data_IF_943025916610
#
_entry.id   IF_943025916610
#
_cell.length_a   1.000
_cell.length_b   1.000
_cell.length_c   1.000
_cell.angle_alpha   90.00
_cell.angle_beta   90.00
_cell.angle_gamma   90.00
#
_symmetry.space_group_name_H-M   'P 1'
#
loop_
_entity.id
_entity.type
_entity.pdbx_description
1 polymer ?
#
# COMPACT_ATOMS: atom_id res chain seq x y z
N UNK A 1 30.82 -27.12 51.70
CA UNK A 1 31.02 -26.62 50.82
C UNK A 1 30.27 -27.30 49.52
N UNK A 2 28.52 -28.09 49.67
CA UNK A 2 28.13 -28.15 48.33
C UNK A 2 26.83 -26.72 48.39
N UNK A 3 26.69 -25.90 48.76
CA UNK A 3 25.51 -25.16 49.11
C UNK A 3 25.54 -23.74 47.96
N UNK A 4 26.99 -23.77 47.89
CA UNK A 4 27.03 -22.07 46.84
C UNK A 4 27.31 -22.23 45.66
N UNK A 5 27.29 -23.60 44.95
CA UNK A 5 27.79 -23.88 43.89
C UNK A 5 26.51 -23.60 43.25
N UNK A 6 25.14 -24.11 43.52
CA UNK A 6 23.94 -24.40 43.53
C UNK A 6 23.27 -22.65 42.99
N UNK A 7 23.69 -21.60 43.61
CA UNK A 7 23.21 -20.15 43.63
C UNK A 7 23.42 -19.45 42.66
N UNK A 8 24.94 -20.13 42.26
CA UNK A 8 25.27 -19.50 40.81
C UNK A 8 25.06 -19.43 39.59
N UNK A 9 24.57 -21.09 39.62
CA UNK A 9 23.79 -21.59 38.77
C UNK A 9 22.38 -21.27 37.92
N UNK A 10 21.25 -20.55 38.98
CA UNK A 10 20.28 -20.05 39.16
C UNK A 10 20.30 -18.80 38.52
N UNK A 11 21.51 -18.25 38.75
CA UNK A 11 21.78 -16.31 38.33
C UNK A 11 22.07 -16.27 37.09
N UNK A 12 22.75 -17.46 36.43
CA UNK A 12 23.42 -17.48 35.41
C UNK A 12 21.94 -17.87 34.02
N UNK A 13 21.37 -18.34 34.48
CA UNK A 13 20.26 -18.88 33.62
C UNK A 13 19.23 -17.54 33.65
N UNK A 14 18.65 -16.76 35.07
CA UNK A 14 17.82 -15.75 34.65
C UNK A 14 18.26 -14.16 33.61
N UNK A 15 20.06 -14.29 33.74
CA UNK A 15 20.47 -13.07 32.54
C UNK A 15 20.08 -13.57 30.94
N UNK A 16 20.37 -14.85 30.80
CA UNK A 16 19.92 -15.41 29.38
C UNK A 16 18.74 -15.05 28.81
N UNK A 17 17.47 -14.59 29.80
CA UNK A 17 16.08 -14.15 29.28
C UNK A 17 15.99 -13.06 29.20
N UNK A 18 17.39 -11.82 28.87
CA UNK A 18 16.90 -10.52 28.70
C UNK A 18 17.19 -10.10 27.83
N UNK A 19 17.40 -10.93 26.66
CA UNK A 19 17.31 -10.92 25.22
C UNK A 19 16.43 -9.12 25.11
N UNK A 20 16.75 -7.85 24.50
CA UNK A 20 16.06 -7.29 24.00
C UNK A 20 15.11 -7.39 23.26
N UNK A 21 13.83 -7.75 23.49
CA UNK A 21 12.94 -8.00 21.85
C UNK A 21 13.19 -6.15 21.47
N UNK A 22 14.10 -6.32 20.57
CA UNK A 22 14.30 -5.52 19.31
C UNK A 22 12.56 -5.18 18.88
N UNK A 23 11.77 -4.46 19.34
CA UNK A 23 10.50 -4.08 18.74
C UNK A 23 10.88 -3.90 17.53
N UNK A 24 10.66 -4.41 16.34
CA UNK A 24 11.07 -4.30 14.87
C UNK A 24 9.71 -2.70 15.22
N UNK A 25 10.63 -1.60 14.93
CA UNK A 25 9.25 -0.84 14.49
C UNK A 25 8.48 -0.73 13.54
N UNK A 26 7.14 -0.84 13.40
CA UNK A 26 6.33 -1.04 12.00
C UNK A 26 6.44 -0.02 11.87
N UNK A 27 6.88 -0.53 10.51
CA UNK A 27 6.88 0.54 8.66
C UNK A 27 5.60 1.78 8.63
N UNK A 28 6.11 2.81 8.83
CA UNK A 28 5.42 3.88 9.06
C UNK A 28 3.70 3.65 8.09
N UNK A 29 3.08 4.43 8.59
CA UNK A 29 1.27 3.54 8.13
C UNK A 29 1.30 2.69 8.18
N UNK A 30 2.26 1.63 8.51
CA UNK A 30 1.82 0.20 8.49
C UNK A 30 0.63 0.08 10.75
N UNK A 31 0.20 -0.39 10.68
CA UNK A 31 -0.75 -0.96 11.69
C UNK A 31 -0.12 -1.20 13.04
N UNK A 32 -0.01 -0.03 14.32
CA UNK A 32 0.92 0.02 15.26
C UNK A 32 1.84 1.38 14.80
N UNK A 33 2.23 2.26 13.78
CA UNK A 33 2.80 3.18 13.73
C UNK A 33 1.93 4.24 13.77
N UNK A 34 2.31 5.47 14.64
CA UNK A 34 1.23 6.44 14.33
C UNK A 34 2.14 7.51 12.96
N UNK A 35 2.60 7.48 12.46
CA UNK A 35 3.16 8.02 11.16
C UNK A 35 2.33 7.94 9.81
N UNK A 36 2.17 8.66 9.12
CA UNK A 36 1.64 8.53 7.39
C UNK A 36 3.21 8.34 6.83
N UNK A 37 2.57 7.24 6.00
CA UNK A 37 3.80 6.60 5.00
C UNK A 37 3.60 7.10 3.64
N UNK A 38 4.79 7.80 2.99
CA UNK A 38 4.66 8.23 1.61
C UNK A 38 5.20 6.20 0.69
N UNK A 39 4.53 6.42 -0.05
CA UNK A 39 4.42 5.16 -0.67
C UNK A 39 4.57 5.54 -2.46
N UNK A 40 5.11 5.17 -3.39
CA UNK A 40 4.95 4.98 -4.94
C UNK A 40 4.76 3.77 -5.62
N UNK A 41 3.88 3.43 -6.45
CA UNK A 41 4.36 2.66 -7.51
C UNK A 41 5.49 2.72 -8.45
N UNK A 42 6.12 1.44 -8.85
CA UNK A 42 7.01 0.67 -9.85
C UNK A 42 6.34 -0.16 -10.41
N UNK A 43 6.86 0.33 -12.15
CA UNK A 43 6.44 -0.44 -12.93
C UNK A 43 7.23 -1.34 -13.42
N UNK A 44 7.18 -2.53 -13.08
CA UNK A 44 7.64 -3.94 -13.34
C UNK A 44 8.15 -4.41 -14.52
N UNK A 45 7.27 -3.58 -15.49
CA UNK A 45 7.88 -3.65 -16.88
C UNK A 45 7.87 -2.57 -17.89
N UNK A 46 8.30 -1.53 -16.76
CA UNK A 46 8.72 -0.07 -17.18
C UNK A 46 10.27 0.09 -17.84
N UNK A 47 10.86 0.98 -18.40
CA UNK A 47 11.83 0.84 -18.30
C UNK A 47 12.15 2.01 -17.21
N UNK A 48 13.86 1.68 -16.48
CA UNK A 48 14.25 2.36 -15.12
C UNK A 48 13.55 1.74 -14.19
N UNK A 49 12.96 0.56 -13.67
CA UNK A 49 12.31 -0.58 -12.94
C UNK A 49 13.67 -0.08 -12.13
N UNK A 50 14.87 -0.24 -12.14
CA UNK A 50 16.57 -0.57 -10.70
C UNK A 50 16.25 0.91 -10.56
N UNK A 51 16.73 1.86 -11.58
CA UNK A 51 16.83 3.11 -11.28
C UNK A 51 15.40 3.75 -10.30
N UNK A 52 13.77 3.39 -10.64
CA UNK A 52 12.57 3.87 -9.71
C UNK A 52 13.03 2.96 -8.58
N UNK A 53 13.60 1.89 -8.04
CA UNK A 53 13.97 1.29 -6.58
C UNK A 53 15.18 2.31 -5.84
N UNK A 54 15.90 2.82 -6.89
CA UNK A 54 17.07 3.65 -6.08
C UNK A 54 16.71 5.32 -5.92
N UNK A 55 15.92 6.09 -6.49
CA UNK A 55 15.19 7.03 -6.53
C UNK A 55 13.92 7.10 -5.39
N UNK A 56 13.37 6.25 -4.98
CA UNK A 56 12.28 5.46 -4.05
C UNK A 56 13.08 5.52 -2.80
N UNK A 57 14.65 5.46 -2.35
CA UNK A 57 15.47 5.16 -1.83
C UNK A 57 15.80 6.48 -0.88
N UNK A 58 16.21 7.14 -2.54
CA UNK A 58 17.01 8.71 -2.48
C UNK A 58 15.88 9.87 -1.53
N UNK A 59 14.74 9.70 -2.27
CA UNK A 59 13.39 9.99 -1.31
C UNK A 59 13.48 10.05 -0.19
N UNK A 60 13.67 8.66 0.43
CA UNK A 60 13.35 8.57 1.53
C UNK A 60 11.54 7.42 1.83
N UNK A 61 11.51 7.41 0.40
CA UNK A 61 9.88 6.68 0.55
C UNK A 61 9.92 5.62 1.78
N UNK A 62 9.12 5.59 2.10
CA UNK A 62 8.50 4.39 3.18
C UNK A 62 8.13 2.81 2.74
N UNK A 63 7.22 3.28 1.54
CA UNK A 63 7.33 2.35 0.87
C UNK A 63 7.24 1.98 -0.55
N UNK A 64 7.57 0.84 -1.37
CA UNK A 64 6.99 1.09 -3.04
C UNK A 64 6.00 0.22 -3.10
N UNK A 65 5.33 0.78 -3.83
CA UNK A 65 3.58 -0.36 -4.41
C UNK A 65 4.27 -1.42 -5.85
N UNK A 66 3.76 -2.79 -5.84
CA UNK A 66 4.40 -3.24 -7.21
C UNK A 66 3.29 -3.96 -7.56
N UNK A 67 2.81 -3.68 -9.02
CA UNK A 67 1.60 -4.31 -9.44
C UNK A 67 1.86 -5.68 -10.20
N UNK A 68 1.64 -7.17 -9.81
CA UNK A 68 1.85 -8.10 -10.00
C UNK A 68 0.34 -8.71 -10.86
N UNK A 69 1.06 -9.01 -11.71
CA UNK A 69 -0.26 -10.16 -12.52
C UNK A 69 0.13 -10.88 -12.34
N UNK A 70 -0.21 -11.65 -11.82
CA UNK A 70 -0.29 -13.49 -11.87
C UNK A 70 -0.02 -14.30 -12.75
N UNK A 71 -1.14 -13.83 -13.89
CA UNK A 71 -1.29 -14.44 -15.46
C UNK A 71 0.37 -14.15 -15.93
N UNK A 72 0.78 -13.17 -15.78
CA UNK A 72 1.86 -12.88 -16.30
C UNK A 72 3.45 -13.76 -15.92
N UNK A 73 3.31 -13.83 -14.70
CA UNK A 73 4.24 -14.68 -14.02
C UNK A 73 4.07 -16.16 -13.51
N UNK A 74 2.93 -16.48 -13.58
CA UNK A 74 2.84 -18.27 -13.95
C UNK A 74 1.75 -17.82 -14.94
N UNK A 75 2.09 -18.08 -16.08
CA UNK A 75 0.84 -18.33 -17.17
C UNK A 75 0.09 -19.92 -17.02
N UNK A 76 0.97 -20.86 -16.83
CA UNK A 76 0.94 -22.45 -16.16
C UNK A 76 1.14 -22.52 -15.17
N UNK A 77 0.07 -23.35 -14.35
CA UNK A 77 0.29 -24.04 -13.04
C UNK A 77 1.32 -25.17 -12.89
N UNK A 78 2.15 -24.36 -12.11
CA UNK A 78 3.37 -25.43 -11.19
C UNK A 78 4.99 -24.52 -11.96
N UNK A 79 4.60 -23.28 -12.22
CA UNK A 79 5.68 -22.69 -13.31
C UNK A 79 5.27 -21.40 -12.65
N UNK A 80 6.26 -20.53 -12.06
CA UNK A 80 6.75 -19.54 -11.62
C UNK A 80 8.16 -18.52 -12.30
N UNK A 81 7.72 -17.20 -12.94
CA UNK A 81 9.23 -16.52 -13.75
C UNK A 81 9.39 -15.50 -12.82
N UNK A 82 10.18 -15.63 -11.94
CA UNK A 82 10.54 -14.56 -11.23
C UNK A 82 11.54 -13.35 -11.61
N UNK A 83 12.04 -13.64 -12.64
CA UNK A 83 13.13 -13.10 -13.97
C UNK A 83 13.29 -11.32 -13.63
N UNK A 84 12.14 -10.59 -13.95
CA UNK A 84 11.86 -9.44 -13.57
C UNK A 84 12.10 -9.24 -12.11
N UNK A 85 11.21 -9.52 -11.25
CA UNK A 85 11.21 -9.86 -9.68
C UNK A 85 12.39 -9.21 -8.78
N UNK A 86 12.79 -10.56 -9.52
CA UNK A 86 14.09 -10.74 -7.86
C UNK A 86 14.75 -9.92 -8.28
N UNK A 87 15.11 -8.88 -9.16
CA UNK A 87 16.51 -7.90 -9.44
C UNK A 87 15.54 -6.32 -8.25
N UNK A 88 14.43 -6.23 -8.55
CA UNK A 88 13.57 -5.38 -7.98
C UNK A 88 13.36 -5.53 -6.20
N UNK A 89 13.44 -6.62 -5.91
CA UNK A 89 12.90 -7.38 -4.49
C UNK A 89 14.22 -7.68 -3.72
N UNK A 90 15.84 -7.46 -4.69
CA UNK A 90 16.49 -7.76 -4.02
C UNK A 90 17.52 -5.79 -3.92
N UNK A 91 16.76 -5.60 -4.46
CA UNK A 91 17.27 -3.74 -4.64
C UNK A 91 16.49 -3.57 -3.24
N UNK A 92 15.13 -3.67 -3.13
CA UNK A 92 14.27 -2.99 -2.20
C UNK A 92 14.77 -3.66 -0.92
N UNK A 93 15.13 -4.52 -0.69
CA UNK A 93 15.58 -5.37 0.22
C UNK A 93 16.63 -4.93 1.14
N UNK A 94 18.10 -4.57 0.29
CA UNK A 94 19.44 -3.56 0.11
C UNK A 94 19.17 -2.12 0.50
N UNK A 95 18.05 -1.82 0.44
CA UNK A 95 17.96 -0.19 0.53
C UNK A 95 16.45 0.06 1.94
N UNK A 96 16.13 -1.47 2.61
CA UNK A 96 15.49 -0.98 3.42
C UNK A 96 13.85 -0.70 2.73
N UNK A 97 13.82 -0.54 1.73
CA UNK A 97 12.27 -0.06 1.40
C UNK A 97 10.94 -1.14 1.62
N UNK A 98 9.84 -1.10 2.36
CA UNK A 98 9.08 -2.23 2.45
C UNK A 98 8.07 -2.17 1.09
N UNK A 99 8.09 -3.25 0.67
CA UNK A 99 6.76 -3.33 -0.41
C UNK A 99 6.11 -3.72 -0.20
N UNK A 100 4.86 -3.54 -0.83
CA UNK A 100 3.59 -4.00 -0.97
C UNK A 100 3.60 -4.47 -1.97
N UNK A 101 2.65 -5.98 -2.40
CA UNK A 101 2.24 -6.51 -3.46
C UNK A 101 1.38 -6.34 -3.90
N UNK A 102 0.90 -5.70 -4.85
CA UNK A 102 -0.98 -6.16 -5.65
C UNK A 102 -1.00 -6.81 -6.69
N UNK A 103 -2.09 -8.08 -5.68
CA UNK A 103 -1.85 -9.46 -6.55
C UNK A 103 -2.94 -9.41 -7.91
N UNK A 104 -2.78 -9.18 -9.10
CA UNK A 104 -3.34 -8.62 -10.09
C UNK A 104 -3.71 -9.76 -10.55
N UNK A 105 -5.13 -10.03 -11.26
CA UNK A 105 -4.69 -10.29 -12.60
C UNK A 105 -4.35 -12.42 -12.51
N UNK A 106 -5.02 -12.93 -11.81
CA UNK A 106 -5.52 -14.55 -11.35
C UNK A 106 -5.35 -15.41 -13.04
N UNK A 107 -4.59 -16.27 -13.57
CA UNK A 107 -4.71 -16.78 -14.24
C UNK A 107 -5.64 -17.75 -14.84
N UNK A 108 -5.91 -18.43 -15.72
CA UNK A 108 -7.29 -18.73 -16.13
C UNK A 108 -7.25 -20.32 -15.18
N UNK A 109 -5.73 -20.96 -15.12
CA UNK A 109 -5.76 -22.03 -14.07
C UNK A 109 -5.93 -21.92 -12.90
N UNK A 110 -6.16 -20.84 -12.32
CA UNK A 110 -6.31 -20.39 -10.69
C UNK A 110 -7.77 -19.26 -10.77
N UNK A 111 -8.53 -19.56 -11.85
CA UNK A 111 -9.82 -19.38 -11.84
C UNK A 111 -10.86 -20.11 -11.65
N UNK A 112 -11.89 -19.59 -11.09
CA UNK A 112 -13.59 -20.56 -10.72
C UNK A 112 -14.71 -19.90 -11.25
N UNK A 113 -15.58 -20.18 -10.78
CA UNK A 113 -16.73 -19.73 -11.63
C UNK A 113 -17.11 -18.13 -10.80
N UNK A 114 -16.46 -17.82 -9.66
CA UNK A 114 -16.63 -17.25 -8.72
C UNK A 114 -15.30 -16.16 -8.46
N UNK A 115 -14.38 -16.70 -9.33
CA UNK A 115 -13.20 -15.59 -9.53
C UNK A 115 -12.23 -16.54 -9.12
N UNK A 116 -10.44 -15.57 -8.52
CA UNK A 116 -9.46 -16.66 -7.81
C UNK A 116 -10.00 -17.85 -6.98
N UNK A 117 -9.07 -18.88 -7.55
CA UNK A 117 -9.02 -20.05 -5.99
C UNK A 117 -8.27 -19.99 -5.31
N UNK A 118 -9.28 -19.75 -3.85
CA UNK A 118 -8.62 -19.61 -2.69
C UNK A 118 -7.21 -20.61 -2.30
N UNK A 119 -7.49 -21.96 -2.51
CA UNK A 119 -6.22 -22.71 -2.07
C UNK A 119 -5.30 -22.04 -2.90
N UNK A 120 -5.26 -22.04 -4.23
CA UNK A 120 -4.27 -21.49 -5.21
C UNK A 120 -3.78 -20.38 -5.16
N UNK A 121 -4.56 -19.05 -4.82
CA UNK A 121 -4.26 -17.88 -4.39
C UNK A 121 -3.26 -17.81 -3.08
N UNK A 122 -3.99 -19.28 -1.85
CA UNK A 122 -3.14 -18.98 -0.80
C UNK A 122 -1.95 -19.18 -0.90
N UNK A 123 -1.85 -20.42 -1.87
CA UNK A 123 0.12 -20.87 -2.26
C UNK A 123 0.71 -20.09 -3.26
N UNK A 124 0.32 -19.07 -3.83
CA UNK A 124 0.87 -17.94 -4.46
C UNK A 124 1.57 -17.24 -3.88
N UNK A 125 0.44 -17.27 -3.00
CA UNK A 125 1.24 -15.88 -1.88
C UNK A 125 2.41 -16.40 -0.64
N UNK A 126 2.02 -17.21 -0.36
CA UNK A 126 2.96 -17.88 0.81
C UNK A 126 4.59 -18.19 -0.43
N UNK A 127 3.94 -18.66 -1.36
CA UNK A 127 5.33 -18.83 -1.98
C UNK A 127 6.14 -17.40 -2.30
N UNK A 128 5.16 -16.75 -2.75
CA UNK A 128 5.84 -14.68 -2.78
C UNK A 128 6.54 -14.54 -1.47
N UNK A 129 5.87 -14.60 -0.54
CA UNK A 129 6.52 -13.91 0.63
C UNK A 129 7.51 -14.94 0.98
N UNK A 130 7.66 -16.41 1.14
CA UNK A 130 8.80 -16.97 1.22
C UNK A 130 9.76 -16.69 0.55
N UNK A 131 9.74 -16.15 -1.21
CA UNK A 131 10.64 -16.02 -1.47
C UNK A 131 11.44 -14.65 -1.51
N UNK A 132 10.56 -13.51 -0.67
CA UNK A 132 11.15 -12.07 -0.53
C UNK A 132 10.81 -11.71 0.65
N UNK A 133 11.21 -12.07 2.19
CA UNK A 133 10.96 -12.18 3.12
C UNK A 133 11.75 -10.67 3.70
N UNK A 134 12.30 -10.16 2.90
CA UNK A 134 12.80 -9.25 3.71
C UNK A 134 12.48 -7.77 2.89
N UNK A 135 12.33 -7.88 1.73
CA UNK A 135 11.18 -6.80 0.65
C UNK A 135 9.52 -6.88 1.08
N UNK A 136 8.94 -8.21 0.63
CA UNK A 136 7.48 -7.62 0.61
C UNK A 136 6.86 -8.10 2.31
N UNK A 137 6.47 -6.41 2.41
CA UNK A 137 5.94 -6.50 3.72
C UNK A 137 4.20 -6.55 4.25
N UNK A 138 3.56 -5.98 2.62
CA UNK A 138 2.73 -6.19 2.59
C UNK A 138 1.95 -6.70 0.95
N UNK A 139 0.65 -7.69 1.42
CA UNK A 139 0.15 -7.97 0.00
C UNK A 139 -1.58 -7.19 0.14
N UNK A 140 -1.46 -7.00 -0.77
CA UNK A 140 -3.01 -6.82 -1.26
C UNK A 140 -3.51 -7.28 -2.26
N UNK A 141 -4.78 -7.81 -2.17
CA UNK A 141 -5.55 -9.04 -2.93
C UNK A 141 -6.38 -8.35 -3.76
N UNK A 142 -6.16 -8.44 -5.25
CA UNK A 142 -6.99 -8.33 -6.46
C UNK A 142 -7.58 -6.74 -6.13
N UNK A 143 -7.14 -5.82 -6.44
CA UNK A 143 -7.05 -4.44 -6.07
C UNK A 143 -8.02 -3.87 -7.05
N UNK A 144 -9.55 -3.16 -7.48
CA UNK A 144 -10.89 -3.24 -7.46
C UNK A 144 -11.48 -4.44 -7.68
N UNK A 145 -11.11 -5.64 -7.13
CA UNK A 145 -12.34 -6.39 -6.39
C UNK A 145 -13.49 -6.21 -6.69
N UNK A 146 -13.58 -5.08 -6.32
CA UNK A 146 -15.46 -4.87 -7.05
C UNK A 146 -15.93 -4.63 -8.19
N UNK A 147 -15.01 -4.76 -9.23
CA UNK A 147 -14.99 -4.52 -10.46
C UNK A 147 -14.63 -6.06 -11.25
N UNK A 148 -15.79 -6.28 -12.26
CA UNK A 148 -15.78 -7.34 -13.42
C UNK A 148 -14.00 -7.71 -13.79
N UNK A 149 -13.48 -6.29 -14.34
CA UNK A 149 -11.98 -6.56 -14.66
C UNK A 149 -10.98 -7.34 -13.42
N UNK A 150 -11.13 -6.16 -12.22
CA UNK A 150 -9.91 -6.57 -11.37
C UNK A 150 -10.54 -7.70 -10.42
N UNK A 151 -11.47 -8.39 -10.39
CA UNK A 151 -11.89 -9.59 -9.91
C UNK A 151 -12.20 -10.96 -10.71
N UNK A 152 -11.84 -10.39 -12.66
CA UNK A 152 -11.33 -11.67 -13.29
C UNK A 152 -13.02 -11.98 -13.68
N UNK A 153 -13.90 -11.95 -13.27
CA UNK A 153 -15.78 -12.62 -13.07
C UNK A 153 -16.36 -11.52 -12.55
N UNK A 154 -18.05 -12.01 -12.04
CA UNK A 154 -18.76 -10.84 -11.83
C UNK A 154 -18.57 -10.72 -10.03
N UNK A 155 -18.31 -9.73 -10.14
CA UNK A 155 -17.90 -9.38 -8.30
C UNK A 155 -18.49 -9.83 -7.51
N UNK A 156 -17.97 -10.66 -6.58
CA UNK A 156 -18.28 -11.55 -5.10
C UNK A 156 -18.02 -11.22 -4.04
N UNK A 157 -18.81 -9.77 -3.48
CA UNK A 157 -17.73 -10.17 -2.13
C UNK A 157 -17.58 -11.21 -1.12
N UNK A 158 -18.41 -12.39 -0.66
CA UNK A 158 -18.33 -13.55 -0.50
C UNK A 158 -17.30 -14.49 -0.31
N UNK A 159 -16.93 -14.61 -2.19
CA UNK A 159 -16.35 -15.58 -2.58
C UNK A 159 -14.73 -14.57 -2.17
N UNK A 160 -14.77 -13.18 -2.03
CA UNK A 160 -13.13 -12.32 -1.75
C UNK A 160 -13.17 -12.36 -0.53
N UNK A 161 -14.11 -12.91 0.44
CA UNK A 161 -13.97 -13.19 1.91
C UNK A 161 -13.20 -14.36 2.21
N UNK A 162 -13.54 -15.27 1.56
CA UNK A 162 -13.18 -17.34 1.32
C UNK A 162 -11.79 -16.48 0.81
N UNK A 163 -11.14 -16.28 -0.43
CA UNK A 163 -10.00 -16.21 -0.99
C UNK A 163 -8.81 -15.22 -0.38
N UNK A 164 -9.31 -14.01 1.11
CA UNK A 164 -8.66 -12.93 1.92
C UNK A 164 -8.68 -14.32 3.26
N UNK A 165 -8.90 -14.99 3.49
CA UNK A 165 -9.40 -16.11 4.49
C UNK A 165 -8.29 -16.81 4.44
N UNK A 166 -8.59 -17.45 3.29
CA UNK A 166 -7.71 -18.51 2.91
C UNK A 166 -5.96 -18.41 3.08
N UNK A 167 -5.65 -16.94 2.47
CA UNK A 167 -4.31 -16.62 2.15
C UNK A 167 -4.08 -16.35 3.64
N UNK A 168 -4.77 -15.93 4.45
CA UNK A 168 -4.29 -15.52 5.43
C UNK A 168 -3.95 -16.46 6.61
N UNK A 169 -4.65 -17.38 6.80
CA UNK A 169 -4.97 -19.17 6.89
C UNK A 169 -3.36 -19.58 6.97
N UNK A 170 -3.05 -19.69 5.49
CA UNK A 170 -1.88 -19.93 5.05
C UNK A 170 -0.89 -19.29 5.64
N UNK A 171 -0.45 -18.38 5.09
CA UNK A 171 0.53 -17.54 5.71
C UNK A 171 0.68 -17.73 7.33
N UNK A 172 0.05 -17.32 8.26
CA UNK A 172 -0.16 -18.34 9.52
C UNK A 172 0.64 -19.31 9.65
N UNK A 173 -0.47 -20.24 9.13
CA UNK A 173 0.61 -21.78 9.00
C UNK A 173 2.16 -22.29 9.29
N UNK A 174 2.11 -21.28 7.45
CA UNK A 174 3.42 -20.58 7.50
C UNK A 174 4.48 -20.15 8.08
N UNK A 175 3.96 -19.63 9.33
CA UNK A 175 4.53 -19.05 10.30
C UNK A 175 5.47 -17.76 9.53
N UNK A 176 4.49 -17.20 8.58
CA UNK A 176 5.42 -15.46 7.79
C UNK A 176 4.22 -14.52 8.00
N UNK A 177 4.80 -13.67 8.41
CA UNK A 177 4.43 -12.26 9.11
C UNK A 177 4.56 -10.93 7.80
N UNK A 178 3.28 -10.90 7.23
CA UNK A 178 3.28 -9.82 6.13
C UNK A 178 1.92 -9.08 6.58
N UNK A 179 1.17 -8.21 6.46
CA UNK A 179 0.37 -7.38 6.04
C UNK A 179 -0.51 -7.61 5.17
N UNK A 180 -1.65 -7.97 5.64
CA UNK A 180 -3.05 -8.69 4.03
C UNK A 180 -3.49 -7.04 4.19
N UNK A 181 -4.11 -6.07 3.19
CA UNK A 181 -4.21 -4.74 2.67
C UNK A 181 -5.67 -5.70 1.71
N UNK A 182 -6.75 -5.45 2.09
CA UNK A 182 -8.14 -5.62 1.85
C UNK A 182 -9.00 -4.51 1.01
N UNK A 183 -9.64 -4.65 -0.10
CA UNK A 183 -10.67 -4.37 -0.11
C UNK A 183 -10.29 -3.62 -1.48
N UNK A 184 -9.15 -2.96 -2.09
CA UNK A 184 -9.01 -2.46 -3.21
C UNK A 184 -9.91 -1.86 -4.02
N UNK A 185 -10.82 -1.01 -3.05
CA UNK A 185 -11.75 -0.29 -3.67
C UNK A 185 -11.73 1.03 -4.72
N UNK A 186 -12.18 0.40 -5.86
CA UNK A 186 -12.43 1.42 -7.06
C UNK A 186 -13.29 2.12 -6.98
N UNK A 187 -13.66 3.42 -6.79
CA UNK A 187 -15.25 4.15 -7.19
C UNK A 187 -15.38 3.96 -8.45
N UNK A 188 -16.75 3.12 -8.69
CA UNK A 188 -17.49 3.11 -9.72
C UNK A 188 -18.43 4.34 -9.69
N UNK A 189 -18.46 4.71 -11.28
CA UNK A 189 -20.01 5.33 -11.60
C UNK A 189 -21.18 4.50 -11.55
N UNK A 190 -22.23 4.32 -10.73
CA UNK A 190 -23.20 3.00 -10.81
C UNK A 190 -24.28 3.80 -12.05
N UNK A 191 -24.50 3.17 -13.06
CA UNK A 191 -25.25 2.87 -14.02
C UNK A 191 -24.85 3.56 -15.32
N UNK A 192 -23.31 3.85 -15.39
CA UNK A 192 -22.77 3.68 -16.64
C UNK A 192 -23.13 2.43 -17.66
N UNK A 193 -23.32 2.35 -18.63
CA UNK A 193 -23.51 1.07 -19.35
C UNK A 193 -22.26 -0.09 -19.77
N UNK A 194 -21.27 0.46 -19.68
CA UNK A 194 -19.86 -0.29 -19.46
C UNK A 194 -19.52 -0.56 -18.63
N UNK A 195 -19.80 -0.44 -16.87
CA UNK A 195 -19.38 -1.28 -16.18
C UNK A 195 -21.11 -1.86 -15.24
N UNK A 196 -21.82 -2.15 -15.55
CA UNK A 196 -22.89 -2.62 -15.26
C UNK A 196 -23.18 -3.90 -14.49
N UNK A 197 -21.81 -4.76 -14.33
CA UNK A 197 -21.67 -5.66 -13.36
C UNK A 197 -20.96 -5.23 -12.59
N UNK A 198 -20.36 -4.40 -11.88
CA UNK A 198 -19.28 -3.64 -11.16
C UNK A 198 -20.41 -3.55 -10.00
N UNK A 199 -19.75 -3.45 -8.95
CA UNK A 199 -20.59 -3.35 -7.92
C UNK A 199 -20.43 -1.77 -7.60
N UNK A 200 -21.06 -1.11 -6.85
CA UNK A 200 -20.61 -0.02 -6.43
C UNK A 200 -19.62 0.22 -5.31
N UNK A 201 -18.22 0.87 -4.99
CA UNK A 201 -17.30 0.30 -3.87
C UNK A 201 -17.74 0.38 -2.76
N UNK A 202 -18.62 1.58 -1.73
CA UNK A 202 -19.70 1.48 -0.46
C UNK A 202 -20.07 0.38 -0.30
N UNK A 203 -21.20 -0.27 -1.56
CA UNK A 203 -21.62 -1.79 -1.16
C UNK A 203 -21.18 -2.50 -1.45
N UNK A 204 -20.10 -2.54 -1.54
CA UNK A 204 -19.20 -4.05 -1.75
C UNK A 204 -18.44 -4.09 -0.08
N UNK A 205 -17.68 -2.96 -0.08
CA UNK A 205 -17.41 -2.82 1.46
C UNK A 205 -18.55 -3.06 3.02
N UNK A 206 -19.75 -2.59 2.38
CA UNK A 206 -20.60 -2.85 3.49
C UNK A 206 -21.11 -4.61 3.52
N UNK A 207 -20.98 -5.46 2.27
CA UNK A 207 -21.36 -6.54 1.78
C UNK A 207 -19.85 -7.27 2.62
N UNK A 208 -18.68 -6.81 2.87
CA UNK A 208 -17.28 -7.64 2.97
C UNK A 208 -17.96 -7.80 4.75
N UNK A 209 -18.15 -6.58 4.62
CA UNK A 209 -18.24 -6.55 6.26
C UNK A 209 -19.41 -7.17 7.26
N UNK A 210 -20.65 -7.76 6.42
CA UNK A 210 -21.05 -9.07 7.20
C UNK A 210 -20.50 -10.31 6.81
N UNK A 211 -19.23 -10.03 6.10
CA UNK A 211 -18.42 -11.27 6.27
C UNK A 211 -18.01 -11.61 7.01
N UNK A 212 -17.67 -10.15 8.26
CA UNK A 212 -16.00 -10.11 9.15
C UNK A 212 -14.86 -9.85 8.28
N UNK A 213 -14.77 -8.76 7.18
CA UNK A 213 -13.83 -7.81 6.97
C UNK A 213 -13.33 -7.41 8.12
N UNK A 214 -13.59 -6.81 8.60
CA UNK A 214 -13.41 -5.85 9.88
C UNK A 214 -12.52 -6.50 11.00
N UNK A 215 -12.81 -7.89 11.08
CA UNK A 215 -12.28 -9.10 12.14
C UNK A 215 -10.71 -9.42 11.30
N UNK A 216 -10.98 -9.35 9.92
CA UNK A 216 -9.70 -10.27 9.01
C UNK A 216 -8.47 -8.98 8.61
N UNK A 217 -8.64 -7.93 8.17
CA UNK A 217 -7.82 -7.17 8.59
C UNK A 217 -7.69 -5.83 9.02
N UNK A 218 -6.86 -5.35 8.99
CA UNK A 218 -6.58 -3.69 9.69
C UNK A 218 -6.49 -2.91 8.49
N UNK A 219 -6.52 -3.02 7.52
CA UNK A 219 -6.37 -2.03 6.46
C UNK A 219 -7.02 -2.13 5.34
N UNK A 220 -7.53 -1.01 5.20
CA UNK A 220 -8.92 -1.01 3.88
C UNK A 220 -8.06 -0.37 2.75
N UNK A 221 -8.16 -0.81 1.60
CA UNK A 221 -7.45 0.03 0.52
C UNK A 221 -8.53 0.37 -0.50
N UNK A 222 -8.31 1.64 -0.89
CA UNK A 222 -8.61 2.50 -2.44
C UNK A 222 -7.68 2.88 -3.04
N UNK A 223 -8.41 3.06 -4.44
CA UNK A 223 -7.58 3.96 -5.32
C UNK A 223 -8.19 5.34 -5.69
N UNK A 224 -7.50 5.95 -6.23
CA UNK A 224 -7.76 6.93 -6.35
C UNK A 224 -6.56 7.87 -7.69
N UNK A 225 -7.14 6.81 -8.45
CA UNK A 225 -6.21 7.25 -9.48
C UNK A 225 -7.15 7.60 -11.05
N UNK A 226 -8.35 7.70 -10.88
CA UNK A 226 -9.51 8.20 -11.96
C UNK A 226 -10.12 9.21 -11.58
N UNK A 227 -9.47 10.03 -10.95
CA UNK A 227 -10.62 11.54 -9.47
C UNK A 227 -10.98 12.23 -10.82
N UNK A 228 -11.76 13.42 -10.25
CA UNK A 228 -12.44 14.77 -10.97
C UNK A 228 -11.81 15.40 -9.81
N UNK A 229 -11.47 16.84 -10.28
CA UNK A 229 -11.94 17.74 -9.58
C UNK A 229 -10.45 18.26 -8.51
N UNK A 230 -10.85 18.89 -7.53
CA UNK A 230 -9.56 19.42 -6.66
C UNK A 230 -9.38 18.41 -5.61
N UNK A 231 -8.13 18.31 -5.36
CA UNK A 231 -8.24 17.63 -3.84
C UNK A 231 -8.63 17.70 -2.58
N UNK A 232 -9.40 19.07 -2.08
CA UNK A 232 -10.16 19.54 -1.10
C UNK A 232 -11.15 19.53 -1.35
N UNK A 233 -12.31 18.69 -2.49
CA UNK A 233 -13.32 18.57 -2.84
C UNK A 233 -14.16 17.66 -2.15
N UNK A 234 -15.26 17.59 -1.13
CA UNK A 234 -16.29 16.77 -0.71
C UNK A 234 -16.77 15.71 -1.57
N UNK A 235 -17.09 14.79 -1.09
CA UNK A 235 -17.95 13.59 -2.22
C UNK A 235 -19.21 14.13 -2.02
N UNK A 236 -19.88 13.15 -2.85
CA UNK A 236 -21.49 13.76 -2.93
C UNK A 236 -21.86 12.78 -3.83
N UNK A 237 -23.21 12.96 -4.01
CA UNK A 237 -24.17 11.30 -4.17
C UNK A 237 -23.70 11.30 -5.87
N UNK A 238 -23.33 12.46 -6.46
CA UNK A 238 -23.15 12.31 -7.98
C UNK A 238 -21.84 12.15 -8.66
N UNK A 239 -20.94 12.51 -7.68
CA UNK A 239 -19.41 12.39 -7.79
C UNK A 239 -18.17 11.77 -6.83
N UNK A 240 -18.35 10.49 -6.71
CA UNK A 240 -17.41 9.50 -5.84
C UNK A 240 -16.28 9.18 -6.36
N UNK A 241 -15.57 10.12 -7.51
CA UNK A 241 -14.76 10.02 -8.11
C UNK A 241 -13.46 11.37 -7.50
N UNK A 242 -13.56 11.36 -6.52
CA UNK A 242 -12.58 12.36 -5.76
C UNK A 242 -11.74 12.10 -4.46
N UNK A 243 -10.73 12.85 -4.37
CA UNK A 243 -9.86 12.31 -3.24
C UNK A 243 -10.42 12.01 -2.01
N UNK A 244 -11.29 12.64 -1.50
CA UNK A 244 -11.88 12.92 -0.17
C UNK A 244 -12.96 11.75 0.12
N UNK A 245 -13.50 11.21 -1.23
CA UNK A 245 -14.30 9.79 -1.07
C UNK A 245 -13.94 8.68 0.08
N UNK A 246 -12.88 8.96 0.35
CA UNK A 246 -12.18 8.56 1.62
C UNK A 246 -12.85 8.48 2.63
N UNK A 247 -13.61 9.70 3.11
CA UNK A 247 -14.36 9.65 3.79
C UNK A 247 -15.77 9.17 4.12
N UNK A 248 -16.33 8.65 2.96
CA UNK A 248 -17.20 7.95 2.66
C UNK A 248 -16.87 6.21 3.42
N UNK A 249 -15.71 6.39 2.72
CA UNK A 249 -15.34 4.61 3.23
C UNK A 249 -15.41 4.65 4.90
N UNK A 250 -14.21 5.91 5.66
CA UNK A 250 -14.20 5.94 6.65
C UNK A 250 -15.80 5.81 7.60
N UNK A 251 -16.62 6.18 6.96
CA UNK A 251 -18.04 5.97 7.47
C UNK A 251 -18.57 4.33 7.76
N UNK A 252 -18.08 4.14 6.71
CA UNK A 252 -18.56 2.56 6.56
C UNK A 252 -18.00 1.78 7.79
N UNK A 253 -16.55 1.84 7.45
CA UNK A 253 -15.92 1.53 8.32
C UNK A 253 -16.37 1.41 10.04
N UNK A 254 -16.15 3.09 10.31
CA UNK A 254 -16.87 3.18 11.76
C UNK A 254 -18.63 2.63 12.20
N UNK A 255 -19.20 2.83 11.14
CA UNK A 255 -20.73 2.14 11.34
C UNK A 255 -20.51 0.46 11.80
N UNK A 256 -19.37 0.25 11.41
CA UNK A 256 -19.53 -1.60 11.29
C UNK A 256 -18.24 -1.53 12.28
N UNK A 257 -18.00 -0.88 13.34
CA UNK A 257 -16.73 -0.87 14.50
C UNK A 257 -15.80 -1.17 14.19
N UNK A 258 -14.89 -0.52 13.18
CA UNK A 258 -13.83 -0.86 12.50
C UNK A 258 -13.23 0.61 12.80
N UNK A 259 -13.19 1.25 13.96
CA UNK A 259 -12.37 2.30 14.18
C UNK A 259 -11.03 2.28 14.30
N UNK A 260 -10.80 1.57 14.76
CA UNK A 260 -8.74 1.19 14.99
C UNK A 260 -8.21 0.90 13.27
N UNK A 261 -9.18 0.68 12.54
CA UNK A 261 -8.34 0.46 11.00
C UNK A 261 -8.22 1.91 10.41
N UNK A 262 -7.42 1.27 9.65
CA UNK A 262 -6.32 2.21 8.57
C UNK A 262 -7.12 2.00 6.85
N UNK A 263 -6.94 3.64 6.67
CA UNK A 263 -7.53 3.38 5.14
C UNK A 263 -5.78 3.63 4.52
N UNK A 264 -5.45 2.81 3.28
CA UNK A 264 -4.59 2.78 2.07
C UNK A 264 -4.48 3.42 1.14
N UNK A 265 -4.25 4.51 0.52
CA UNK A 265 -4.63 5.21 -1.31
C UNK A 265 -3.19 4.41 -1.83
N UNK A 266 -3.72 3.00 -2.20
CA UNK A 266 -2.70 2.37 -3.03
C UNK A 266 -2.55 2.81 -4.34
N UNK A 267 -3.17 3.77 -4.77
CA UNK A 267 -3.01 4.27 -6.17
C UNK A 267 -3.53 5.61 -6.53
N UNK A 268 -2.90 6.69 -5.98
CA UNK A 268 -3.29 8.35 -5.94
C UNK A 268 -2.56 9.34 -7.40
N UNK A 269 -3.51 9.54 -8.24
CA UNK A 269 -3.02 10.39 -9.60
C UNK A 269 -3.84 11.51 -9.73
N UNK A 270 -3.74 12.32 -10.05
CA UNK A 270 -4.40 13.81 -10.35
C UNK A 270 -5.25 13.03 -11.56
N UNK A 271 -6.57 14.20 -11.69
CA UNK A 271 -7.06 13.86 -13.11
C UNK A 271 -5.89 14.23 -14.24
N UNK A 272 -6.17 13.66 -14.91
CA UNK A 272 -5.66 12.88 -16.14
C UNK A 272 -6.00 14.03 -17.51
N UNK A 273 -7.34 14.16 -17.28
CA UNK A 273 -8.12 15.29 -18.47
C UNK A 273 -9.28 14.19 -19.22
N UNK A 274 -8.86 13.03 -19.08
CA UNK A 274 -10.24 11.89 -19.95
C UNK A 274 -11.38 12.35 -19.80
N UNK A 275 -11.96 12.63 -18.89
CA UNK A 275 -13.14 13.59 -18.18
C UNK A 275 -13.22 14.59 -19.06
N UNK A 276 -12.26 15.62 -19.42
CA UNK A 276 -12.31 16.98 -20.68
C UNK A 276 -11.32 17.22 -20.93
N UNK A 277 -11.15 16.07 -21.98
CA UNK A 277 -9.88 16.35 -22.90
C UNK A 277 -9.54 17.58 -23.22
N UNK A 278 -10.25 18.45 -23.61
CA UNK A 278 -9.85 19.68 -24.15
C UNK A 278 -9.30 20.63 -22.89
N UNK A 279 -9.25 20.57 -21.65
CA UNK A 279 -8.81 20.79 -20.78
C UNK A 279 -7.50 20.92 -20.28
N UNK A 280 -6.53 21.37 -21.58
CA UNK A 280 -4.80 21.35 -21.26
C UNK A 280 -4.35 21.41 -19.52
N UNK A 281 -5.20 21.94 -18.72
CA UNK A 281 -4.49 21.77 -17.69
C UNK A 281 -4.01 20.70 -16.52
N UNK A 282 -5.01 19.70 -16.99
CA UNK A 282 -4.57 18.69 -16.57
C UNK A 282 -3.22 17.82 -17.61
N UNK A 283 -2.44 18.13 -17.97
CA UNK A 283 -1.63 18.07 -18.86
C UNK A 283 -0.18 18.92 -18.51
N UNK A 284 -0.67 20.10 -17.30
CA UNK A 284 -0.03 21.22 -17.07
C UNK A 284 1.05 20.28 -15.70
N UNK A 285 2.51 20.03 -15.88
CA UNK A 285 3.28 19.76 -14.71
C UNK A 285 3.19 20.28 -13.81
N UNK A 286 2.90 21.74 -13.39
CA UNK A 286 3.17 22.69 -12.68
C UNK A 286 1.66 22.32 -12.03
N UNK A 287 0.18 22.16 -12.60
CA UNK A 287 -0.80 22.09 -12.20
C UNK A 287 -0.45 20.64 -11.19
N UNK A 288 -0.10 19.28 -11.94
CA UNK A 288 -0.18 18.01 -11.23
C UNK A 288 0.87 18.71 -9.72
N UNK A 289 1.75 18.86 -9.88
CA UNK A 289 2.94 19.24 -8.88
C UNK A 289 2.09 19.85 -7.96
N UNK A 290 1.13 20.75 -7.80
CA UNK A 290 0.58 21.43 -6.79
C UNK A 290 -0.68 20.86 -6.16
N UNK A 291 -1.63 20.23 -7.15
CA UNK A 291 -2.33 18.63 -6.76
C UNK A 291 -1.69 17.93 -5.98
N UNK A 292 -0.60 17.19 -6.21
CA UNK A 292 0.13 16.37 -5.43
C UNK A 292 -0.01 16.49 -3.70
N UNK A 293 0.74 17.98 -4.19
CA UNK A 293 1.29 18.60 -2.53
C UNK A 293 0.05 18.70 -1.93
N UNK A 294 -1.36 19.11 -2.08
CA UNK A 294 -2.71 19.63 -1.79
C UNK A 294 -3.40 17.86 -1.12
N UNK A 295 -2.92 17.33 -2.58
CA UNK A 295 -3.48 15.77 -2.04
C UNK A 295 -2.50 15.49 -0.38
N UNK A 296 -1.35 15.05 -0.44
CA UNK A 296 -0.65 14.69 0.19
C UNK A 296 -1.02 15.20 1.63
N UNK A 297 -1.01 16.67 1.89
CA UNK A 297 -1.24 17.51 3.02
C UNK A 297 -2.36 17.21 3.49
N UNK A 298 -3.35 17.14 2.95
CA UNK A 298 -4.74 16.44 3.20
C UNK A 298 -4.84 15.29 3.65
N UNK A 299 -4.45 14.21 2.75
CA UNK A 299 -4.31 12.82 3.20
C UNK A 299 -3.58 12.66 4.57
N UNK A 300 -2.25 13.37 4.83
CA UNK A 300 -1.59 13.10 6.17
C UNK A 300 -2.30 14.09 7.14
N UNK A 301 -3.15 14.31 6.90
CA UNK A 301 -3.90 15.84 8.35
C UNK A 301 -4.64 14.20 8.88
N UNK A 302 -4.94 13.40 8.40
CA UNK A 302 -5.98 12.30 8.53
C UNK A 302 -5.60 11.13 9.26
N UNK A 303 -5.62 10.84 10.50
CA UNK A 303 -4.86 9.72 11.64
C UNK A 303 -5.48 8.65 11.24
N UNK A 304 -6.32 8.62 10.04
CA UNK A 304 -7.29 6.90 9.82
C UNK A 304 -6.38 6.35 8.24
N UNK A 305 -5.56 8.01 7.58
CA UNK A 305 -5.31 7.46 6.86
C UNK A 305 -3.42 6.67 7.12
N UNK A 306 -3.39 5.58 6.59
CA UNK A 306 -1.67 4.73 6.63
C UNK A 306 -0.40 5.59 5.81
N UNK A 307 -0.99 5.31 4.45
CA UNK A 307 -0.53 5.18 3.28
C UNK A 307 -0.87 5.96 2.37
N UNK A 308 -0.01 6.86 1.43
CA UNK A 308 -0.44 7.17 0.21
C UNK A 308 0.31 6.53 -0.85
N UNK A 309 0.33 5.74 -2.07
CA UNK A 309 0.97 5.82 -2.97
C UNK A 309 1.05 6.60 -4.38
N UNK A 310 2.16 7.49 -4.47
CA UNK A 310 1.81 7.66 -5.88
C UNK A 310 2.14 7.04 -7.15
N UNK A 311 1.13 6.72 -8.19
CA UNK A 311 1.22 6.36 -9.29
C UNK A 311 2.41 5.99 -10.02
N UNK A 312 3.43 6.80 -9.94
CA UNK A 312 4.71 5.94 -11.18
C UNK A 312 5.88 6.51 -10.72
N UNK A 313 6.77 5.39 -10.42
CA UNK A 313 8.15 5.73 -10.26
C UNK A 313 8.62 5.78 -11.21
N UNK A 314 8.69 5.45 -12.08
CA UNK A 314 8.91 4.74 -13.77
C UNK A 314 8.38 4.58 -14.70
N UNK A 315 8.45 5.12 -16.21
CA UNK A 315 7.87 5.30 -17.15
C UNK A 315 7.19 3.57 -17.61
N UNK A 316 5.66 3.71 -17.97
CA UNK A 316 5.64 2.47 -18.79
C UNK A 316 5.58 2.44 -20.26
N UNK A 317 5.20 1.79 -21.04
CA UNK A 317 4.50 2.19 -22.91
C UNK A 317 3.03 1.81 -22.45
N UNK A 318 2.72 0.75 -21.71
CA UNK A 318 1.26 0.70 -21.17
C UNK A 318 0.49 1.77 -20.41
N UNK A 319 1.28 2.41 -19.85
CA UNK A 319 0.38 3.35 -18.63
C UNK A 319 1.02 5.19 -18.95
N UNK A 320 0.07 5.86 -19.26
CA UNK A 320 0.01 7.02 -19.58
C UNK A 320 0.58 8.04 -18.48
N UNK A 321 0.31 7.43 -17.30
CA UNK A 321 0.13 8.22 -15.82
C UNK A 321 1.58 8.95 -15.55
N UNK A 322 1.30 9.86 -14.80
CA UNK A 322 2.68 10.97 -14.74
C UNK A 322 3.64 10.01 -13.70
N UNK A 323 4.95 10.19 -13.98
CA UNK A 323 6.00 9.54 -13.45
C UNK A 323 6.76 10.16 -13.20
N UNK A 324 7.43 9.84 -11.90
CA UNK A 324 8.73 10.36 -11.17
C UNK A 324 9.91 10.29 -12.14
N UNK A 325 10.15 9.36 -12.72
CA UNK A 325 11.05 9.04 -13.93
C UNK A 325 10.39 9.29 -15.33
N UNK A 326 10.68 10.69 -15.85
CA UNK A 326 10.23 10.65 -17.06
C UNK A 326 11.07 9.73 -18.49
N UNK A 327 10.08 9.78 -19.61
CA UNK A 327 10.45 8.29 -20.50
C UNK A 327 12.13 8.90 -21.20
N UNK A 328 12.47 10.48 -21.27
CA UNK A 328 13.58 10.89 -21.83
C UNK A 328 14.60 10.87 -19.85
N UNK A 329 14.28 9.93 -19.47
CA UNK A 329 15.54 10.19 -18.13
C UNK A 329 15.46 10.84 -17.18
N UNK A 330 14.58 12.22 -17.43
CA UNK A 330 14.76 13.20 -16.70
C UNK A 330 13.61 13.59 -15.61
N UNK A 331 13.74 14.38 -14.25
CA UNK A 331 12.67 14.12 -13.29
C UNK A 331 11.52 14.97 -13.51
N UNK A 332 10.28 14.90 -13.36
CA UNK A 332 9.05 15.00 -13.16
C UNK A 332 9.39 16.17 -12.51
N UNK A 333 8.84 17.47 -12.51
CA UNK A 333 8.62 18.96 -11.13
C UNK A 333 8.04 18.30 -10.04
N UNK A 334 6.91 17.29 -9.74
CA UNK A 334 6.60 16.52 -8.42
C UNK A 334 7.65 16.41 -7.66
N UNK A 335 8.95 15.80 -8.38
CA UNK A 335 10.09 15.20 -7.93
C UNK A 335 10.48 15.78 -6.43
N UNK A 336 10.52 17.14 -6.76
CA UNK A 336 10.83 18.35 -5.70
C UNK A 336 10.35 18.35 -4.66
N UNK A 337 8.86 18.22 -5.17
CA UNK A 337 7.53 18.56 -4.29
C UNK A 337 7.61 17.46 -3.23
N UNK A 338 7.57 16.04 -4.03
CA UNK A 338 7.47 15.09 -2.69
C UNK A 338 8.80 15.17 -2.02
N UNK A 339 9.96 15.17 -2.29
CA UNK A 339 11.07 15.48 -1.27
C UNK A 339 10.90 16.50 -0.45
N UNK A 340 10.53 17.59 -0.43
CA UNK A 340 10.13 18.72 0.18
C UNK A 340 8.64 17.61 1.32
N UNK A 341 8.05 17.90 0.88
CA UNK A 341 6.84 17.13 1.94
C UNK A 341 7.54 15.88 2.81
N UNK A 342 8.28 14.62 2.44
CA UNK A 342 8.86 14.03 3.22
C UNK A 342 9.46 13.99 4.03
N UNK A 343 10.60 15.39 3.87
CA UNK A 343 11.77 16.08 5.20
C UNK A 343 11.06 16.87 5.75
N UNK A 344 10.06 17.67 5.05
CA UNK A 344 9.08 18.89 6.29
C UNK A 344 8.48 17.56 7.15
N UNK A 345 7.87 16.09 6.88
CA UNK A 345 7.03 15.62 7.89
C UNK A 345 7.77 14.13 8.65
N UNK A 346 9.44 14.39 8.32
CA UNK A 346 10.39 13.71 9.29
C UNK A 346 10.75 14.82 9.90
N UNK A 347 11.28 15.98 9.90
CA UNK A 347 11.74 17.02 10.45
C UNK A 347 10.24 17.48 11.66
N UNK A 348 9.56 17.61 11.47
CA UNK A 348 8.39 17.38 12.58
C UNK A 348 8.42 16.88 14.00
N UNK A 349 8.61 15.34 13.60
CA UNK A 349 9.19 14.74 14.67
C UNK A 349 10.35 14.45 15.45
N UNK A 350 11.76 15.04 15.01
CA UNK A 350 12.56 15.48 15.76
C UNK A 350 12.41 16.22 16.17
N UNK A 351 11.78 17.32 15.92
CA UNK A 351 11.18 18.57 16.72
C UNK A 351 10.49 18.24 17.98
N UNK A 352 9.98 17.40 17.96
CA UNK A 352 9.07 16.90 19.59
C UNK A 352 9.96 15.92 20.30
N UNK A 353 11.62 16.12 20.76
CA UNK A 353 11.91 15.40 21.41
C UNK A 353 12.33 16.61 22.44
N UNK A 354 12.01 16.72 23.72
CA UNK A 354 12.13 17.56 25.40
C UNK A 354 13.52 17.83 24.87
N UNK A 355 13.77 19.17 24.90
CA UNK A 355 15.33 19.84 24.31
C UNK A 355 16.18 19.19 26.26
N UNK A 356 17.64 18.68 25.31
CA UNK A 356 18.51 18.43 25.74
C UNK A 356 19.26 19.93 26.97
N UNK A 357 18.63 19.53 27.94
CA UNK A 357 18.84 20.81 28.72
C UNK A 357 20.26 21.40 28.36
N UNK A 358 20.42 22.55 27.95
CA UNK A 358 21.42 23.00 27.55
C UNK A 358 22.71 23.54 28.58
N UNK A 359 23.72 22.70 29.03
CA UNK A 359 24.76 22.31 29.59
C UNK A 359 25.07 24.87 29.83
N UNK A 360 24.58 24.86 31.62
CA UNK A 360 25.03 25.85 31.93
C UNK A 360 26.84 26.14 32.23
N UNK A 361 27.47 27.15 31.11
CA UNK A 361 28.57 27.17 31.22
C UNK A 361 29.50 27.46 32.79
N UNK A 362 29.86 26.63 33.17
CA UNK A 362 30.69 26.44 34.56
C UNK A 362 31.20 27.96 34.65
N UNK A 363 30.67 28.50 35.82
CA UNK A 363 31.83 30.15 36.38
C UNK A 363 32.94 29.53 36.62
N UNK A 364 34.11 30.13 35.97
CA UNK A 364 35.00 30.37 36.53
C UNK A 364 35.88 30.89 37.47
N UNK A 365 35.67 30.32 38.88
CA UNK A 365 36.01 31.04 40.52
C UNK A 365 37.55 31.22 40.07
#
# INVERSE_FOLDING_TARGET
MRTRLVSLLFLAVLLAALTPLESVLAARGAPGSTDFGFGAHLNLNGQFAIEGVRLASDLQLDWVGVDLSWQTVAPKAGSVDWTRLDPIMDAAARSQLSVMVSLTEAPDWALTAHGPSPEKTAQFAVQLVNRYPQAVQAIELFPAANTLRGWGQQPDPQAFMVVLSSVMNALSQSNLSVQLVGGGLKPVLVGSDDNAQDIDDVSFLQSLYQYGFGKAVSIVSIQANDLTGDPLQAPDKSENRVLRHYDTIRQVMLDNGHEGGLIWITHLAPPDGSINPDDKKYQDPAFQSGWYEQAYNQLKSQLYIGVAFFSGLNPSDSDPSVTLIQRQGNYHPFYRTLRELISANRSDQFGSRPGRAKDKPLRKS
#
